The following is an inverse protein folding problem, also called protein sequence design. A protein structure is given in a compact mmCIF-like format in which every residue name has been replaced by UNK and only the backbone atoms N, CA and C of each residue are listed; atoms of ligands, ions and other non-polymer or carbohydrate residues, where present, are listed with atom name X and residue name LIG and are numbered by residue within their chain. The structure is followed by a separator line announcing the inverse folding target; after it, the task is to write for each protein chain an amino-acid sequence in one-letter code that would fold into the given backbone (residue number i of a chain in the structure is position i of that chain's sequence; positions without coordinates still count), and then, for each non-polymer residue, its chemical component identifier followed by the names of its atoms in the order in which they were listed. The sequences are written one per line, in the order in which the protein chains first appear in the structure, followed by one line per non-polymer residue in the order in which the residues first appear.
data_IF_644968987072
#
_entry.id   IF_644968987072
#
_cell.length_a   1.000
_cell.length_b   1.000
_cell.length_c   1.000
_cell.angle_alpha   90.00
_cell.angle_beta   90.00
_cell.angle_gamma   90.00
#
_symmetry.space_group_name_H-M   'P 1'
#
loop_
_entity.id
_entity.type
_entity.pdbx_description
1 polymer ?
#
# COMPACT_ATOMS: atom_id res chain seq x y z
N UNK A 1 27.53 -34.82 -5.41
CA UNK A 1 26.36 -34.07 -5.66
C UNK A 1 26.88 -32.67 -5.86
N UNK A 2 27.57 -32.70 -6.85
CA UNK A 2 27.85 -31.15 -7.19
C UNK A 2 27.36 -30.44 -7.92
N UNK A 3 26.06 -29.50 -7.15
CA UNK A 3 25.36 -28.72 -7.29
C UNK A 3 26.39 -27.22 -7.49
N UNK A 4 26.96 -27.63 -9.16
CA UNK A 4 27.79 -26.60 -9.50
C UNK A 4 27.93 -25.34 -8.58
N UNK A 5 28.35 -24.74 -8.38
CA UNK A 5 29.03 -22.99 -7.56
C UNK A 5 27.52 -22.31 -8.84
N UNK A 6 27.98 -22.49 -9.72
CA UNK A 6 27.64 -22.18 -10.93
C UNK A 6 25.72 -22.29 -10.47
N UNK A 7 25.24 -23.05 -10.61
CA UNK A 7 23.74 -23.30 -10.25
C UNK A 7 22.94 -22.61 -9.02
N UNK A 8 23.94 -22.55 -7.94
CA UNK A 8 23.78 -22.00 -6.33
C UNK A 8 23.64 -20.34 -7.14
N UNK A 9 24.59 -19.80 -7.82
CA UNK A 9 24.67 -18.13 -8.69
C UNK A 9 23.17 -18.07 -9.48
N UNK A 10 23.36 -18.87 -9.97
CA UNK A 10 22.01 -18.57 -10.77
C UNK A 10 20.43 -18.87 -10.37
N UNK A 11 20.23 -19.47 -9.01
CA UNK A 11 19.37 -19.60 -8.20
C UNK A 11 19.09 -18.60 -7.64
N UNK A 12 20.14 -18.07 -6.75
CA UNK A 12 20.60 -16.97 -6.38
C UNK A 12 20.36 -15.21 -7.23
N UNK A 13 20.80 -15.27 -8.35
CA UNK A 13 20.41 -14.58 -9.17
C UNK A 13 19.27 -13.81 -9.29
N UNK A 14 18.74 -15.11 -9.83
CA UNK A 14 17.32 -15.25 -10.63
C UNK A 14 15.97 -14.72 -9.48
N UNK A 15 16.27 -15.26 -8.20
CA UNK A 15 15.21 -14.78 -6.62
C UNK A 15 15.66 -12.96 -7.18
N UNK A 16 17.00 -12.37 -7.32
CA UNK A 16 17.26 -10.81 -7.02
C UNK A 16 16.56 -10.21 -7.68
N UNK A 17 16.51 -10.90 -9.42
CA UNK A 17 15.65 -10.24 -10.51
C UNK A 17 14.32 -10.15 -10.26
N UNK A 18 13.70 -11.27 -9.87
CA UNK A 18 12.67 -11.92 -9.87
C UNK A 18 11.73 -10.74 -8.71
N UNK A 19 12.31 -10.81 -7.53
CA UNK A 19 11.66 -10.03 -6.10
C UNK A 19 11.82 -8.76 -6.94
N UNK A 20 13.15 -8.32 -7.28
CA UNK A 20 13.80 -6.92 -7.74
C UNK A 20 12.62 -6.69 -9.11
N UNK A 21 11.76 -7.26 -9.78
CA UNK A 21 11.34 -6.76 -10.83
C UNK A 21 9.98 -6.42 -9.95
N UNK A 22 9.09 -7.17 -9.21
CA UNK A 22 8.51 -6.56 -8.65
C UNK A 22 8.25 -5.71 -7.03
N UNK A 23 9.75 -5.61 -6.93
CA UNK A 23 10.07 -4.41 -6.15
C UNK A 23 9.87 -3.02 -6.90
N UNK A 24 10.79 -2.87 -8.01
CA UNK A 24 10.79 -1.81 -8.69
C UNK A 24 9.26 -1.42 -9.22
N UNK A 25 8.32 -2.35 -9.39
CA UNK A 25 6.58 -1.87 -9.49
C UNK A 25 5.86 -1.33 -8.11
N UNK A 26 6.53 -1.99 -7.43
CA UNK A 26 5.96 -1.35 -5.99
C UNK A 26 6.32 0.28 -5.66
N UNK A 27 7.92 0.51 -6.00
CA UNK A 27 8.88 1.52 -5.70
C UNK A 27 7.93 2.72 -6.39
N UNK A 28 7.78 2.27 -7.93
CA UNK A 28 7.45 3.43 -9.05
C UNK A 28 5.79 3.61 -8.54
N UNK A 29 5.12 2.70 -7.52
CA UNK A 29 3.69 3.48 -7.23
C UNK A 29 3.99 4.25 -5.54
N UNK A 30 4.88 4.11 -5.63
CA UNK A 30 5.10 4.78 -4.00
C UNK A 30 4.39 3.83 -2.78
N UNK A 31 4.45 2.58 -2.58
CA UNK A 31 3.81 1.52 -1.59
C UNK A 31 5.44 1.26 -0.80
N UNK A 32 4.77 1.02 0.52
CA UNK A 32 5.79 1.06 1.63
C UNK A 32 6.87 0.20 2.09
N UNK A 33 6.69 -1.14 0.83
CA UNK A 33 8.33 -2.13 0.24
C UNK A 33 8.21 -1.83 -1.05
N UNK A 34 9.11 -1.39 -1.36
CA UNK A 34 10.38 -0.76 -2.84
C UNK A 34 10.79 -1.80 -3.29
N UNK A 35 11.64 -1.59 -4.09
CA UNK A 35 12.76 -3.03 -4.58
C UNK A 35 13.66 -3.63 -3.51
N UNK A 36 14.36 -2.59 -2.51
CA UNK A 36 15.26 -2.89 -1.59
C UNK A 36 14.72 -4.14 -0.66
N UNK A 37 13.16 -3.45 -0.30
CA UNK A 37 12.85 -5.11 0.51
C UNK A 37 12.11 -6.22 -0.39
N UNK A 38 11.73 -6.10 -1.52
CA UNK A 38 12.02 -6.83 -2.28
C UNK A 38 12.38 -7.99 -2.85
N UNK A 39 13.98 -7.46 -2.96
CA UNK A 39 14.99 -8.57 -3.51
C UNK A 39 15.40 -8.95 -2.45
N UNK A 40 15.53 -8.45 -1.33
CA UNK A 40 16.12 -8.70 -0.23
C UNK A 40 15.41 -10.22 0.60
N UNK A 41 13.91 -9.81 -0.04
CA UNK A 41 12.96 -10.74 1.26
C UNK A 41 13.30 -12.32 -0.16
N UNK A 42 12.96 -11.99 -1.80
CA UNK A 42 13.34 -13.20 -2.23
C UNK A 42 14.97 -13.70 -2.15
N UNK A 43 15.63 -13.07 -2.24
CA UNK A 43 17.36 -13.55 -2.06
C UNK A 43 17.59 -14.18 -1.00
N UNK A 44 17.04 -14.01 0.08
CA UNK A 44 16.88 -14.32 1.49
C UNK A 44 16.37 -15.72 1.52
N UNK A 45 15.23 -15.71 0.86
CA UNK A 45 14.68 -16.83 1.33
C UNK A 45 14.77 -18.59 0.25
N UNK A 46 15.69 -17.30 -0.76
CA UNK A 46 16.09 -18.35 -1.36
C UNK A 46 17.41 -18.97 -1.00
N UNK A 47 18.04 -18.08 -1.07
CA UNK A 47 19.46 -18.73 0.31
C UNK A 47 19.32 -19.59 1.27
N UNK A 48 18.10 -19.13 2.40
CA UNK A 48 17.99 -20.07 3.38
C UNK A 48 17.41 -21.61 2.79
N UNK A 49 16.72 -21.52 1.53
CA UNK A 49 16.53 -22.85 0.77
C UNK A 49 17.52 -23.44 0.41
N UNK A 50 18.46 -23.12 -0.13
CA UNK A 50 19.99 -23.20 -0.54
C UNK A 50 20.44 -24.25 0.65
N UNK A 51 20.55 -23.19 1.62
CA UNK A 51 21.13 -23.93 2.81
C UNK A 51 21.03 -25.07 3.42
N UNK A 52 19.26 -25.16 3.46
CA UNK A 52 18.44 -26.57 4.03
C UNK A 52 18.79 -27.56 2.46
N UNK A 53 18.94 -27.32 1.83
CA UNK A 53 19.67 -28.53 0.96
C UNK A 53 20.58 -28.53 0.73
N UNK A 54 21.68 -28.14 1.02
CA UNK A 54 22.99 -28.79 1.18
C UNK A 54 23.99 -28.05 1.65
N UNK A 55 23.59 -27.30 3.00
CA UNK A 55 24.30 -26.82 4.40
C UNK A 55 24.51 -27.79 4.97
N UNK A 56 23.62 -29.24 5.61
CA UNK A 56 23.84 -29.59 6.48
C UNK A 56 24.13 -31.15 6.08
N UNK A 57 24.41 -32.11 6.57
CA UNK A 57 24.77 -33.50 6.20
C UNK A 57 23.46 -34.45 6.38
N UNK A 58 23.84 -35.57 5.28
CA UNK A 58 22.55 -36.09 4.84
C UNK A 58 21.46 -36.90 6.07
N UNK A 59 22.67 -36.99 7.18
CA UNK A 59 21.57 -37.79 8.48
C UNK A 59 20.33 -36.96 9.22
N UNK A 60 20.90 -35.16 8.89
CA UNK A 60 20.41 -34.39 9.55
C UNK A 60 19.43 -33.16 8.11
N UNK A 61 18.77 -33.70 7.12
CA UNK A 61 18.35 -33.00 6.23
C UNK A 61 17.10 -32.91 6.16
N UNK A 62 16.72 -32.20 6.46
CA UNK A 62 15.14 -31.40 6.11
C UNK A 62 15.16 -30.75 5.43
N UNK A 63 15.23 -30.74 4.08
CA UNK A 63 15.17 -29.44 3.19
C UNK A 63 13.47 -28.76 3.19
N UNK A 64 12.47 -28.92 4.18
CA UNK A 64 11.26 -28.76 4.19
C UNK A 64 11.08 -28.02 5.51
N UNK A 65 11.90 -28.04 6.18
CA UNK A 65 11.63 -27.42 7.45
C UNK A 65 12.10 -25.72 7.27
N UNK A 66 13.19 -25.39 6.57
CA UNK A 66 13.30 -23.84 6.59
C UNK A 66 12.93 -23.44 5.94
N UNK A 67 12.16 -23.70 5.20
CA UNK A 67 11.03 -23.22 4.00
C UNK A 67 9.52 -23.06 4.47
N UNK A 68 9.26 -24.11 5.65
CA UNK A 68 8.48 -23.88 6.79
C UNK A 68 8.60 -22.62 7.65
N UNK A 69 9.42 -22.33 7.78
CA UNK A 69 10.18 -21.31 8.44
C UNK A 69 10.09 -20.09 7.83
N UNK A 70 10.49 -20.03 6.94
CA UNK A 70 10.48 -18.96 5.86
C UNK A 70 8.99 -18.35 5.67
N UNK A 71 7.73 -18.92 5.59
CA UNK A 71 6.31 -18.91 5.35
C UNK A 71 6.08 -18.46 6.83
N UNK A 72 6.35 -18.70 7.42
CA UNK A 72 6.28 -18.09 9.02
C UNK A 72 6.80 -17.11 9.10
N UNK A 73 8.31 -17.01 9.11
CA UNK A 73 8.88 -15.44 9.75
C UNK A 73 8.90 -15.04 8.76
N UNK A 74 8.23 -14.60 7.46
CA UNK A 74 7.96 -13.86 6.62
C UNK A 74 6.23 -12.57 7.10
N UNK A 75 5.32 -13.76 7.63
CA UNK A 75 4.81 -13.01 8.17
C UNK A 75 4.82 -11.77 9.57
N UNK A 76 5.59 -11.80 10.13
CA UNK A 76 6.38 -10.88 10.91
C UNK A 76 6.82 -9.73 10.07
N UNK A 77 7.62 -9.45 8.96
CA UNK A 77 7.59 -8.35 8.18
C UNK A 77 6.01 -8.17 7.25
N UNK A 78 5.05 -8.93 6.64
CA UNK A 78 4.12 -8.33 6.22
C UNK A 78 3.59 -7.79 7.22
N UNK A 79 3.42 -7.75 8.72
CA UNK A 79 2.71 -7.41 9.99
C UNK A 79 3.09 -5.86 9.66
N UNK A 80 4.54 -5.87 10.34
CA UNK A 80 5.22 -4.87 10.33
C UNK A 80 4.85 -3.72 9.19
N UNK A 81 4.49 -3.45 7.94
CA UNK A 81 4.28 -3.02 6.92
C UNK A 81 1.96 -2.85 6.99
N UNK A 82 1.56 -3.50 7.69
CA UNK A 82 0.36 -2.68 7.85
C UNK A 82 -0.07 -2.08 9.04
N UNK A 83 -0.37 -0.48 8.34
CA UNK A 83 -0.60 0.26 9.45
C UNK A 83 -2.02 0.63 9.55
N UNK A 84 -2.43 0.65 11.12
CA UNK A 84 -3.52 1.44 11.44
C UNK A 84 -3.76 2.83 11.94
N UNK A 85 -4.61 3.39 10.80
CA UNK A 85 -4.69 5.08 11.40
C UNK A 85 -5.67 5.57 11.52
N UNK A 86 -6.42 5.98 12.19
CA UNK A 86 -7.93 5.94 12.58
C UNK A 86 -8.76 5.33 11.71
N UNK A 87 -9.65 5.38 10.82
CA UNK A 87 -10.32 4.10 10.75
C UNK A 87 -10.03 3.31 9.38
N UNK A 88 -8.68 3.54 9.32
CA UNK A 88 -8.12 3.31 7.57
C UNK A 88 -6.82 2.10 7.75
N UNK A 89 -6.96 1.41 7.15
CA UNK A 89 -5.78 0.22 7.09
C UNK A 89 -5.64 0.24 5.81
N UNK A 90 -3.62 0.61 5.81
CA UNK A 90 -3.24 0.59 4.74
C UNK A 90 -2.12 -0.46 5.05
N UNK A 91 -1.00 -0.80 3.50
CA UNK A 91 -0.03 -1.86 3.42
C UNK A 91 -0.64 -3.45 3.58
N UNK A 92 -1.76 -3.56 3.59
CA UNK A 92 -2.57 -5.04 3.39
C UNK A 92 -1.84 -5.87 1.87
N UNK A 93 -2.08 -5.06 1.01
CA UNK A 93 -1.25 -5.54 -0.09
C UNK A 93 0.17 -5.69 -0.08
N UNK A 94 0.67 -4.55 0.56
CA UNK A 94 2.32 -4.79 0.59
C UNK A 94 2.49 -5.88 1.46
N UNK A 95 2.20 -6.47 2.34
CA UNK A 95 2.33 -7.94 3.46
C UNK A 95 2.11 -8.58 2.48
N UNK A 96 0.98 -8.76 1.36
CA UNK A 96 0.84 -10.53 0.64
C UNK A 96 1.45 -10.29 -0.58
N UNK A 97 2.56 -9.18 -0.92
CA UNK A 97 3.16 -8.80 -1.49
C UNK A 97 4.46 -9.57 -1.38
N UNK A 98 5.30 -9.05 -0.13
CA UNK A 98 6.23 -9.81 0.32
C UNK A 98 6.43 -11.37 1.01
N UNK A 99 4.80 -11.60 1.00
CA UNK A 99 4.60 -12.90 0.96
C UNK A 99 4.89 -14.11 0.16
N UNK A 100 4.52 -13.41 -1.31
CA UNK A 100 4.57 -13.92 -2.47
C UNK A 100 5.96 -13.93 -3.19
N UNK A 101 6.84 -12.78 -2.85
CA UNK A 101 7.95 -12.94 -3.08
C UNK A 101 8.78 -13.65 -2.36
N UNK A 102 8.54 -13.99 -0.95
CA UNK A 102 9.56 -14.94 -0.16
C UNK A 102 9.26 -16.45 -1.16
N UNK A 103 8.02 -16.74 -1.65
CA UNK A 103 7.91 -18.09 -2.01
C UNK A 103 8.19 -18.07 -3.37
N UNK A 104 8.02 -16.46 -4.56
CA UNK A 104 9.50 -16.86 -5.07
C UNK A 104 10.49 -16.89 -4.83
N UNK A 105 11.16 -16.60 -4.33
CA UNK A 105 12.43 -17.04 -3.47
C UNK A 105 12.84 -18.44 -3.15
N UNK A 106 11.91 -18.85 -2.59
CA UNK A 106 11.84 -20.24 -2.29
C UNK A 106 12.00 -21.16 -3.68
N UNK A 107 11.12 -20.76 -4.48
CA UNK A 107 11.19 -21.64 -5.67
C UNK A 107 12.12 -21.26 -6.54
N UNK A 108 12.80 -20.43 -6.78
CA UNK A 108 14.35 -19.83 -7.00
C UNK A 108 15.38 -20.82 -6.55
N UNK A 109 15.24 -21.26 -4.93
CA UNK A 109 16.15 -22.00 -4.47
C UNK A 109 15.95 -23.33 -3.98
N UNK A 110 14.66 -23.80 -4.97
CA UNK A 110 14.52 -25.31 -5.27
C UNK A 110 14.86 -25.51 -6.45
N UNK A 111 15.06 -24.57 -7.51
CA UNK A 111 15.14 -24.55 -8.66
C UNK A 111 14.25 -24.81 -9.60
N UNK A 112 12.76 -24.42 -8.93
CA UNK A 112 11.55 -24.17 -9.57
C UNK A 112 11.40 -23.19 -10.59
N UNK A 113 11.93 -22.46 -11.57
CA UNK A 113 12.75 -21.30 -12.44
C UNK A 113 11.42 -20.81 -12.85
N UNK A 114 10.28 -21.89 -13.83
CA UNK A 114 9.15 -21.81 -14.85
C UNK A 114 8.14 -21.48 -13.36
N UNK A 115 8.33 -21.98 -12.40
CA UNK A 115 7.18 -21.61 -11.21
C UNK A 115 7.19 -20.30 -10.84
N UNK A 116 8.66 -19.68 -10.28
CA UNK A 116 9.29 -18.64 -9.83
C UNK A 116 8.72 -17.78 -11.23
N UNK A 117 9.57 -17.65 -12.04
CA UNK A 117 8.62 -16.81 -13.59
C UNK A 117 7.64 -16.51 -13.73
N UNK A 118 6.43 -17.57 -13.86
CA UNK A 118 5.10 -17.59 -14.19
C UNK A 118 4.68 -16.54 -13.07
N UNK A 119 4.57 -16.97 -11.73
CA UNK A 119 4.41 -15.97 -10.51
C UNK A 119 4.95 -14.68 -10.54
N UNK A 120 5.80 -14.36 -10.53
CA UNK A 120 6.35 -13.13 -10.94
C UNK A 120 5.25 -12.45 -11.85
N UNK A 121 5.02 -13.17 -13.30
CA UNK A 121 4.45 -12.35 -14.20
C UNK A 121 2.77 -12.93 -14.04
N UNK A 122 2.38 -13.12 -13.07
CA UNK A 122 0.85 -13.31 -12.67
C UNK A 122 0.78 -12.17 -11.73
N UNK A 123 1.75 -12.03 -10.64
CA UNK A 123 1.81 -11.00 -10.10
C UNK A 123 1.75 -9.81 -10.50
N UNK A 124 2.90 -9.15 -10.97
CA UNK A 124 2.96 -8.35 -11.79
C UNK A 124 1.67 -7.93 -12.84
N UNK A 125 0.85 -8.64 -13.33
CA UNK A 125 0.02 -8.54 -14.09
C UNK A 125 -0.87 -8.35 -13.19
N UNK A 126 -1.45 -9.10 -12.16
CA UNK A 126 -2.57 -8.71 -10.96
C UNK A 126 -2.46 -7.26 -10.35
N UNK A 127 -0.93 -6.73 -10.09
CA UNK A 127 -0.98 -5.25 -9.52
C UNK A 127 -1.37 -4.81 -10.79
N UNK A 128 -0.77 -4.70 -11.93
CA UNK A 128 -1.38 -3.32 -13.10
C UNK A 128 -3.08 -3.82 -13.24
N UNK A 129 -3.78 -5.05 -14.23
CA UNK A 129 -4.53 -5.16 -14.93
C UNK A 129 -5.46 -4.86 -14.06
N UNK A 130 -5.91 -4.93 -12.57
CA UNK A 130 -6.81 -4.64 -11.64
C UNK A 130 -6.98 -2.64 -11.21
N UNK A 131 -5.85 -2.66 -11.56
CA UNK A 131 -5.66 -1.14 -11.67
C UNK A 131 -6.27 -0.55 -12.64
N UNK A 132 -6.11 -1.37 -13.73
CA UNK A 132 -6.39 -0.70 -14.92
C UNK A 132 -7.58 -0.83 -15.25
N UNK A 133 -8.49 -2.13 -15.05
CA UNK A 133 -9.95 -2.64 -15.07
C UNK A 133 -10.63 -2.38 -14.46
N UNK A 134 -10.41 -1.94 -13.05
CA UNK A 134 -11.43 -1.97 -11.89
C UNK A 134 -11.16 -0.35 -11.62
N UNK A 135 -11.97 0.73 -11.93
CA UNK A 135 -12.17 1.88 -11.47
C UNK A 135 -11.88 1.86 -10.19
N UNK A 136 -11.08 2.53 -9.46
CA UNK A 136 -11.16 2.52 -7.93
C UNK A 136 -12.44 2.44 -7.46
N UNK A 137 -13.08 1.60 -7.05
CA UNK A 137 -14.33 1.17 -6.56
C UNK A 137 -13.58 1.50 -4.76
N UNK A 138 -14.10 3.01 -4.83
CA UNK A 138 -13.62 3.35 -3.54
C UNK A 138 -13.38 4.93 -3.16
N UNK A 139 -14.29 5.26 -1.97
CA UNK A 139 -14.32 6.90 -1.80
C UNK A 139 -13.42 7.33 -1.38
N UNK A 140 -12.85 8.46 -1.95
CA UNK A 140 -11.92 9.16 -1.01
C UNK A 140 -12.35 10.02 0.16
N UNK A 141 -11.79 9.74 1.45
CA UNK A 141 -12.50 11.04 2.35
C UNK A 141 -10.52 11.75 2.43
N UNK A 142 -11.97 13.28 1.69
CA UNK A 142 -10.82 14.72 1.70
C UNK A 142 -11.50 15.15 3.26
N UNK A 143 -10.39 15.48 4.24
CA UNK A 143 -10.32 16.37 5.57
C UNK A 143 -10.67 18.08 4.90
N UNK A 144 -11.19 18.65 5.26
CA UNK A 144 -11.74 20.11 4.69
C UNK A 144 -11.69 21.12 5.96
N UNK A 145 -10.59 21.77 6.06
CA UNK A 145 -10.92 23.10 7.18
C UNK A 145 -11.46 23.81 6.63
N UNK A 146 -12.06 25.10 7.06
CA UNK A 146 -12.59 26.50 6.62
C UNK A 146 -13.06 26.88 7.97
N UNK A 147 -12.98 28.36 7.12
CA UNK A 147 -13.48 29.33 8.54
C UNK A 147 -14.55 29.70 7.45
N UNK A 148 -15.84 30.40 8.84
CA UNK A 148 -17.27 30.68 8.16
C UNK A 148 -17.45 31.48 8.88
N UNK A 149 -18.24 32.87 8.15
CA UNK A 149 -19.34 33.62 9.65
C UNK A 149 -20.05 33.54 11.02
N UNK A 150 -20.59 32.16 10.56
CA UNK A 150 -22.27 31.91 11.23
C UNK A 150 -21.91 30.12 10.64
N UNK A 151 -22.89 29.64 12.07
CA UNK A 151 -23.28 28.13 11.86
C UNK A 151 -24.07 28.45 10.72
N UNK A 152 -25.02 29.47 9.92
CA UNK A 152 -25.73 29.32 9.04
C UNK A 152 -24.58 28.89 7.44
N UNK A 153 -24.03 29.62 7.72
CA UNK A 153 -22.93 29.65 6.32
C UNK A 153 -22.32 28.12 6.42
N UNK A 154 -21.96 27.63 7.25
CA UNK A 154 -21.37 25.88 7.80
C UNK A 154 -22.51 25.15 7.13
N UNK A 155 -24.14 25.56 7.29
CA UNK A 155 -24.89 24.42 7.26
C UNK A 155 -24.97 24.63 5.62
N UNK A 156 -25.15 25.75 5.02
CA UNK A 156 -25.41 25.87 3.25
C UNK A 156 -24.55 25.01 2.51
N UNK A 157 -22.79 25.68 3.47
CA UNK A 157 -21.97 25.20 2.80
C UNK A 157 -21.84 23.17 2.46
N UNK A 158 -22.57 22.91 4.02
CA UNK A 158 -22.68 21.03 4.10
C UNK A 158 -23.76 20.85 3.21
N UNK A 159 -24.74 21.23 3.17
CA UNK A 159 -25.80 20.75 2.13
C UNK A 159 -25.65 20.87 0.69
N UNK A 160 -24.92 22.02 0.39
CA UNK A 160 -24.47 22.13 -0.67
C UNK A 160 -23.06 20.84 -1.42
N UNK A 161 -22.68 20.63 -0.40
CA UNK A 161 -21.57 19.18 -0.36
C UNK A 161 -22.32 18.25 -0.79
N UNK A 162 -23.54 17.84 0.17
CA UNK A 162 -24.73 16.77 0.20
C UNK A 162 -25.26 16.41 -1.13
N UNK A 163 -25.40 18.37 -1.73
CA UNK A 163 -26.29 18.08 -3.34
C UNK A 163 -25.36 17.32 -4.59
N UNK A 164 -24.11 17.86 -4.32
CA UNK A 164 -22.94 17.27 -5.45
C UNK A 164 -22.86 15.77 -4.74
N UNK A 165 -23.51 15.36 -3.87
CA UNK A 165 -23.29 13.87 -4.73
C UNK A 165 -22.42 12.92 -3.14
N UNK A 166 -22.01 14.01 -2.51
CA UNK A 166 -20.66 14.06 -1.97
C UNK A 166 -21.47 13.23 0.16
N UNK A 167 -20.48 12.35 0.55
CA UNK A 167 -21.63 12.22 1.88
C UNK A 167 -20.36 12.80 3.50
N UNK A 168 -20.62 13.47 4.04
CA UNK A 168 -20.60 14.23 5.45
C UNK A 168 -20.54 13.01 6.33
N UNK A 169 -19.01 12.58 6.71
CA UNK A 169 -18.56 11.39 7.76
C UNK A 169 -18.85 12.16 9.00
N UNK A 170 -17.79 13.35 9.16
CA UNK A 170 -17.65 13.86 10.29
C UNK A 170 -17.73 15.37 10.34
N UNK A 171 -18.04 16.17 11.27
CA UNK A 171 -17.56 17.19 11.43
C UNK A 171 -17.13 17.81 12.85
N UNK A 172 -16.56 18.81 13.23
CA UNK A 172 -16.22 19.56 14.60
C UNK A 172 -16.09 21.07 13.97
N UNK A 173 -16.99 21.58 14.87
CA UNK A 173 -16.84 23.04 15.20
C UNK A 173 -16.32 23.07 16.05
N UNK A 174 -15.02 24.02 16.02
CA UNK A 174 -14.19 25.45 16.86
C UNK A 174 -14.71 26.67 17.07
N UNK A 175 -14.86 27.38 17.99
CA UNK A 175 -15.10 28.75 17.38
C UNK A 175 -13.99 29.18 18.63
N UNK A 176 -13.45 29.93 17.31
CA UNK A 176 -12.26 31.06 17.36
C UNK A 176 -12.54 32.36 17.40
N UNK A 177 -12.15 33.05 18.59
CA UNK A 177 -11.93 34.51 18.55
C UNK A 177 -10.65 35.30 18.16
N UNK A 178 -11.15 35.88 16.78
CA UNK A 178 -9.30 36.68 16.47
C UNK A 178 -10.43 38.22 16.47
N UNK A 179 -9.24 38.95 17.25
CA UNK A 179 -9.41 40.46 17.47
C UNK A 179 -11.01 41.29 17.48
N UNK A 180 -11.75 40.89 17.45
CA UNK A 180 -13.42 41.66 17.39
C UNK A 180 -14.22 40.81 16.21
N UNK A 181 -13.56 39.68 15.94
CA UNK A 181 -14.95 38.88 14.80
C UNK A 181 -14.50 37.51 15.76
N UNK A 182 -15.91 37.05 15.57
CA UNK A 182 -15.98 35.81 15.85
C UNK A 182 -16.50 34.42 14.64
N UNK A 183 -15.34 33.52 14.67
CA UNK A 183 -15.28 32.66 13.43
C UNK A 183 -15.41 31.36 13.77
N UNK A 184 -15.94 30.87 12.97
CA UNK A 184 -16.23 29.35 13.48
C UNK A 184 -15.00 28.61 12.41
N UNK A 185 -14.17 27.97 13.19
CA UNK A 185 -13.31 26.76 12.06
C UNK A 185 -14.36 25.93 12.23
N UNK A 186 -14.51 25.21 11.55
CA UNK A 186 -14.90 24.05 10.80
C UNK A 186 -14.16 23.09 10.23
N UNK A 187 -13.76 21.80 10.51
CA UNK A 187 -13.31 20.81 10.04
C UNK A 187 -14.09 19.86 9.72
N UNK A 188 -14.40 19.16 8.58
CA UNK A 188 -15.12 18.35 7.65
C UNK A 188 -14.81 17.30 7.01
N UNK A 189 -14.83 15.94 7.74
CA UNK A 189 -14.44 14.97 6.42
C UNK A 189 -15.86 14.36 5.36
N UNK A 190 -15.11 14.58 4.33
CA UNK A 190 -16.40 14.39 3.58
C UNK A 190 -15.52 12.93 2.38
N UNK A 191 -16.48 12.06 2.25
CA UNK A 191 -16.55 11.02 1.27
C UNK A 191 -16.99 11.37 -0.40
N UNK A 192 -15.65 11.19 -0.67
CA UNK A 192 -16.29 11.71 -2.48
C UNK A 192 -15.78 10.35 -3.18
N UNK A 193 -16.33 10.17 -4.48
CA UNK A 193 -15.88 9.11 -5.02
C UNK A 193 -14.45 9.84 -5.73
N UNK A 194 -13.86 8.71 -6.04
CA UNK A 194 -12.26 9.00 -6.51
C UNK A 194 -12.33 9.37 -7.80
N UNK A 195 -12.87 9.89 -8.31
CA UNK A 195 -13.05 10.72 -9.23
C UNK A 195 -13.26 12.30 -9.55
N UNK A 196 -13.31 12.73 -8.31
CA UNK A 196 -13.75 14.04 -7.65
C UNK A 196 -12.40 14.86 -8.02
N UNK A 197 -12.40 15.38 -8.57
CA UNK A 197 -11.35 16.36 -9.05
C UNK A 197 -11.20 17.16 -7.53
N UNK A 198 -10.12 17.79 -7.12
CA UNK A 198 -9.40 19.02 -6.68
C UNK A 198 -10.61 20.26 -7.33
N UNK A 199 -10.03 20.34 -8.57
CA UNK A 199 -11.07 21.46 -9.06
C UNK A 199 -12.46 21.48 -8.94
N UNK A 200 -13.19 20.55 -8.73
CA UNK A 200 -14.77 20.86 -8.13
C UNK A 200 -15.39 21.24 -6.78
N UNK A 201 -14.31 20.55 -5.86
CA UNK A 201 -14.42 21.35 -4.25
C UNK A 201 -13.75 23.14 -4.77
N UNK A 202 -12.62 23.23 -5.60
CA UNK A 202 -12.09 24.79 -6.01
C UNK A 202 -13.64 25.38 -6.77
N UNK A 203 -13.90 25.23 -7.30
CA UNK A 203 -15.70 25.51 -8.00
C UNK A 203 -16.48 25.45 -6.82
N UNK A 204 -16.44 24.74 -6.08
CA UNK A 204 -17.82 24.85 -4.60
C UNK A 204 -16.77 26.49 -4.37
N UNK A 205 -15.48 26.66 -3.80
CA UNK A 205 -15.10 27.70 -3.38
C UNK A 205 -15.48 28.97 -3.63
N UNK A 206 -15.61 29.45 -5.36
CA UNK A 206 -15.80 30.03 -5.77
C UNK A 206 -17.45 30.49 -5.59
N UNK A 207 -18.38 29.63 -5.48
CA UNK A 207 -19.77 30.18 -4.94
C UNK A 207 -19.95 30.47 -3.68
N UNK A 208 -19.23 30.66 -2.76
CA UNK A 208 -18.71 31.12 -1.50
C UNK A 208 -17.73 31.90 -1.04
N UNK A 209 -18.25 33.19 -1.61
CA UNK A 209 -17.59 34.69 -0.95
C UNK A 209 -17.40 34.89 0.77
N UNK A 210 -18.29 33.98 1.40
CA UNK A 210 -18.27 33.71 3.00
C UNK A 210 -17.28 32.79 3.60
N UNK A 211 -16.87 31.82 2.93
CA UNK A 211 -16.25 30.49 3.48
C UNK A 211 -15.28 30.75 3.12
N UNK A 212 -13.64 31.01 3.73
CA UNK A 212 -12.06 30.55 3.55
C UNK A 212 -11.62 29.20 3.87
N UNK A 213 -11.40 28.53 2.78
CA UNK A 213 -10.51 27.53 3.13
C UNK A 213 -9.03 27.10 3.66
N UNK A 214 -8.90 26.87 4.66
CA UNK A 214 -7.60 26.87 5.24
C UNK A 214 -6.38 25.52 4.22
N UNK A 215 -7.37 24.31 4.57
CA UNK A 215 -6.12 23.42 4.42
C UNK A 215 -7.21 22.29 3.42
N UNK A 216 -6.57 21.77 2.92
CA UNK A 216 -7.33 20.28 2.00
C UNK A 216 -6.25 19.17 2.13
N UNK A 217 -6.82 18.31 2.54
CA UNK A 217 -5.94 17.00 2.77
C UNK A 217 -6.21 15.83 2.13
#
# INVERSE_FOLDING_TARGET
MDATYIDLTIRLSLALVLGGAIGIEREYRAKEAGFRTHFLVALGSALFCVVSQFGFGVDLKDSSRVAAQVVSGIGFLGAGTIIFQKNVVRGLTTAAGLWVTAAIGLACGTGMYVAAALTTVMVLLGLEVLNYWIPPLGTTTVELNFSAPSRESVKKFISQIKQKGMEVHSYELKERRFSKEEFLEANIEVKAKKDFHTLEILDLMNDFSDVTISTIK
#
